data_IF_057568604041
#
_entry.id   IF_057568604041
#
_cell.length_a   1.000
_cell.length_b   1.000
_cell.length_c   1.000
_cell.angle_alpha   90.00
_cell.angle_beta   90.00
_cell.angle_gamma   90.00
#
_symmetry.space_group_name_H-M   'P 1'
#
loop_
_entity.id
_entity.type
_entity.pdbx_description
1 polymer ?
#
# COMPACT_ATOMS: atom_id res chain seq x y z
N UNK A 1 25.66 5.97 -13.83
CA UNK A 1 24.74 4.68 -13.66
C UNK A 1 23.28 4.84 -14.56
N UNK A 2 23.17 3.86 -15.59
CA UNK A 2 22.11 4.05 -16.84
C UNK A 2 21.27 3.44 -16.15
N UNK A 3 20.09 4.55 -16.00
CA UNK A 3 18.37 4.26 -15.61
C UNK A 3 17.59 3.37 -16.95
N UNK A 4 18.03 2.23 -17.34
CA UNK A 4 17.10 1.59 -17.76
C UNK A 4 15.43 2.06 -18.08
N UNK A 5 14.80 2.75 -19.00
CA UNK A 5 13.92 3.43 -19.74
C UNK A 5 12.98 1.87 -19.34
N UNK A 6 11.94 2.12 -18.50
CA UNK A 6 10.71 1.14 -18.55
C UNK A 6 10.09 1.38 -19.99
N UNK A 7 10.13 2.05 -21.05
CA UNK A 7 9.54 1.48 -21.91
C UNK A 7 10.56 0.49 -23.01
N UNK A 8 11.66 0.15 -22.85
CA UNK A 8 12.54 -0.72 -22.77
C UNK A 8 12.11 -1.70 -22.56
N UNK A 9 11.56 -1.87 -21.38
CA UNK A 9 11.38 -3.25 -21.01
C UNK A 9 9.79 -3.95 -21.37
N UNK A 10 8.63 -2.78 -21.59
CA UNK A 10 8.04 -3.15 -22.45
C UNK A 10 7.94 -3.85 -23.76
N UNK A 11 9.40 -3.36 -24.57
CA UNK A 11 9.46 -3.86 -25.50
C UNK A 11 10.22 -5.06 -25.83
N UNK A 12 10.99 -5.21 -24.78
CA UNK A 12 11.25 -6.82 -24.49
C UNK A 12 10.41 -7.94 -24.35
N UNK A 13 9.58 -7.52 -24.00
CA UNK A 13 8.42 -8.39 -22.98
C UNK A 13 7.35 -8.90 -24.97
N UNK A 14 7.48 -7.70 -25.70
CA UNK A 14 6.11 -8.35 -27.22
C UNK A 14 7.59 -8.56 -28.54
N UNK A 15 9.01 -9.26 -27.89
CA UNK A 15 9.73 -9.68 -29.33
C UNK A 15 10.13 -10.79 -29.21
N UNK A 16 9.98 -11.82 -27.88
CA UNK A 16 10.68 -12.81 -27.65
C UNK A 16 9.71 -14.55 -27.18
N UNK A 17 8.59 -14.20 -26.71
CA UNK A 17 7.55 -15.62 -26.54
C UNK A 17 8.62 -16.46 -25.98
N UNK A 18 9.60 -16.27 -24.95
CA UNK A 18 10.31 -16.74 -23.92
C UNK A 18 10.13 -16.02 -22.46
N UNK A 19 9.64 -16.69 -21.35
CA UNK A 19 9.24 -16.23 -19.90
C UNK A 19 10.89 -15.95 -19.60
N UNK A 20 10.50 -14.70 -19.71
CA UNK A 20 11.80 -14.26 -18.47
C UNK A 20 11.43 -13.67 -17.06
N UNK A 21 11.41 -15.01 -16.35
CA UNK A 21 11.57 -14.46 -14.77
C UNK A 21 12.29 -13.38 -14.35
N UNK A 22 11.76 -12.19 -14.07
CA UNK A 22 12.41 -11.11 -13.82
C UNK A 22 13.40 -11.59 -12.39
N UNK A 23 14.76 -11.59 -12.70
CA UNK A 23 15.82 -11.66 -12.29
C UNK A 23 16.02 -10.13 -11.39
N UNK A 24 15.28 -9.56 -11.14
CA UNK A 24 15.75 -7.79 -10.58
C UNK A 24 16.07 -8.74 -9.05
N UNK A 25 17.86 -8.28 -9.27
CA UNK A 25 18.96 -8.19 -8.65
C UNK A 25 19.35 -7.15 -7.84
N UNK A 26 18.01 -6.45 -7.33
CA UNK A 26 17.51 -5.40 -6.32
C UNK A 26 16.95 -6.07 -4.94
N UNK A 27 17.70 -5.78 -4.07
CA UNK A 27 16.98 -6.38 -3.16
C UNK A 27 15.50 -5.75 -2.65
N UNK A 28 14.57 -6.73 -2.10
CA UNK A 28 13.50 -6.18 -1.81
C UNK A 28 13.35 -5.11 -0.78
N UNK A 29 12.21 -4.41 -1.13
CA UNK A 29 11.92 -3.48 -0.12
C UNK A 29 11.45 -4.08 0.83
N UNK A 30 11.17 -5.00 1.26
CA UNK A 30 10.39 -5.72 2.70
C UNK A 30 11.02 -7.40 2.44
N UNK A 31 11.70 -7.58 3.95
CA UNK A 31 11.73 -9.08 3.36
C UNK A 31 10.87 -9.61 5.19
N UNK A 32 10.61 -10.41 5.20
CA UNK A 32 9.63 -10.85 6.17
C UNK A 32 9.82 -12.45 6.93
N UNK A 33 10.44 -12.22 7.62
CA UNK A 33 11.06 -13.88 8.13
C UNK A 33 10.37 -14.27 9.71
N UNK A 34 9.54 -15.35 9.29
CA UNK A 34 8.81 -15.90 10.40
C UNK A 34 7.63 -15.11 11.65
N UNK A 35 7.35 -13.95 10.73
CA UNK A 35 6.59 -13.37 11.82
C UNK A 35 5.00 -14.00 12.41
N UNK A 36 5.27 -13.45 13.75
CA UNK A 36 3.93 -14.10 14.20
C UNK A 36 3.73 -12.94 15.13
N UNK A 37 2.19 -13.09 15.39
CA UNK A 37 1.67 -11.45 16.08
C UNK A 37 0.53 -11.78 16.84
N UNK A 38 0.73 -11.14 17.95
CA UNK A 38 -0.48 -11.33 18.87
C UNK A 38 -1.01 -9.86 19.09
N UNK A 39 -2.87 -10.14 19.28
CA UNK A 39 -3.30 -9.60 20.15
C UNK A 39 -4.01 -9.87 21.45
N UNK A 40 -3.01 -9.67 22.56
CA UNK A 40 -3.14 -10.59 23.80
C UNK A 40 -2.79 -11.68 23.64
N UNK A 41 -3.95 -12.61 24.25
CA UNK A 41 -3.92 -14.07 24.30
C UNK A 41 -3.97 -14.69 22.87
N UNK A 42 -4.41 -13.88 21.74
CA UNK A 42 -5.22 -13.91 20.32
C UNK A 42 -3.86 -13.75 19.63
N UNK A 43 -3.44 -15.27 18.75
CA UNK A 43 -2.66 -15.33 17.80
C UNK A 43 -3.11 -14.86 16.50
N UNK A 44 -2.72 -13.63 15.87
CA UNK A 44 -3.28 -13.58 14.29
C UNK A 44 -2.45 -13.59 13.40
N UNK A 45 -1.28 -13.73 13.65
CA UNK A 45 -0.51 -14.18 12.05
C UNK A 45 0.52 -15.33 12.68
N UNK A 46 0.71 -15.97 12.08
CA UNK A 46 1.45 -17.89 12.09
C UNK A 46 2.69 -17.58 10.76
N UNK A 47 3.88 -17.34 11.35
CA UNK A 47 5.26 -17.97 10.99
C UNK A 47 4.98 -16.97 9.45
N UNK A 48 4.69 -15.89 9.04
CA UNK A 48 4.75 -15.24 7.67
C UNK A 48 6.15 -15.13 7.18
N UNK A 49 6.45 -15.64 5.58
CA UNK A 49 7.55 -15.33 5.24
C UNK A 49 7.36 -15.10 4.09
N UNK A 50 7.50 -13.96 3.45
CA UNK A 50 7.64 -13.40 1.84
C UNK A 50 8.66 -11.92 1.64
N UNK A 51 8.42 -11.62 0.47
CA UNK A 51 9.51 -10.91 0.26
C UNK A 51 8.36 -9.57 -0.59
N UNK A 52 8.86 -8.55 -0.26
CA UNK A 52 8.12 -7.17 -1.57
C UNK A 52 8.86 -6.62 -2.22
N UNK A 53 8.50 -6.95 -3.51
CA UNK A 53 9.78 -6.06 -4.22
C UNK A 53 9.60 -4.27 -4.21
N UNK A 54 10.79 -4.14 -4.45
CA UNK A 54 10.64 -2.70 -4.68
C UNK A 54 9.82 -1.97 -5.95
N UNK A 55 9.13 -0.66 -5.65
CA UNK A 55 8.75 -0.06 -6.72
C UNK A 55 7.29 -1.21 -7.79
N UNK A 56 6.94 -1.68 -6.80
CA UNK A 56 6.08 -2.85 -7.22
C UNK A 56 4.70 -2.61 -6.61
N UNK A 57 3.19 -3.15 -7.23
CA UNK A 57 1.67 -3.54 -5.99
C UNK A 57 2.00 -4.80 -6.07
N UNK A 58 2.58 -4.78 -3.96
CA UNK A 58 1.62 -6.32 -3.37
C UNK A 58 0.11 -6.47 -2.93
N UNK A 59 -0.75 -6.86 -3.84
CA UNK A 59 -1.73 -7.12 -3.33
C UNK A 59 -2.31 -8.42 -2.01
N UNK A 60 -2.94 -7.99 -1.47
CA UNK A 60 -3.23 -9.31 -0.13
C UNK A 60 -4.30 -9.32 -0.01
N UNK A 61 -4.65 -10.49 -0.48
CA UNK A 61 -6.29 -11.55 -0.89
C UNK A 61 -6.80 -12.02 0.36
N UNK A 62 -7.38 -12.69 0.51
CA UNK A 62 -8.40 -13.28 1.65
C UNK A 62 -9.70 -12.65 1.96
N UNK A 63 -10.16 -13.96 3.04
CA UNK A 63 -11.19 -13.82 3.38
C UNK A 63 -11.55 -12.48 4.43
N UNK A 64 -12.26 -11.82 4.94
CA UNK A 64 -12.56 -11.01 6.10
C UNK A 64 -12.13 -11.61 7.15
N UNK A 65 -11.32 -11.23 8.25
CA UNK A 65 -10.71 -11.70 9.80
C UNK A 65 -9.44 -12.09 9.24
N UNK A 66 -8.86 -12.68 7.99
CA UNK A 66 -7.93 -13.36 8.19
C UNK A 66 -6.62 -13.28 8.40
N UNK A 67 -6.45 -11.83 8.65
CA UNK A 67 -4.73 -11.20 9.14
C UNK A 67 -4.88 -10.20 8.08
N UNK A 68 -4.77 -9.79 7.16
CA UNK A 68 -4.58 -8.73 5.97
C UNK A 68 -4.04 -7.69 6.54
N UNK A 69 -5.02 -6.93 7.00
CA UNK A 69 -4.82 -5.50 7.82
C UNK A 69 -4.23 -5.81 8.98
N UNK A 70 -4.07 -6.52 9.79
CA UNK A 70 -2.88 -6.66 11.08
C UNK A 70 -1.74 -6.90 10.32
N UNK A 71 -1.07 -8.23 9.15
CA UNK A 71 0.28 -7.81 8.80
C UNK A 71 0.24 -6.38 8.03
N UNK A 72 -0.68 -6.10 7.39
CA UNK A 72 -0.45 -4.32 6.65
C UNK A 72 -0.12 -4.00 7.77
N UNK A 73 -0.85 -3.39 8.80
CA UNK A 73 -0.58 -2.48 9.90
C UNK A 73 1.03 -2.93 10.36
N UNK A 74 1.81 -4.24 10.47
CA UNK A 74 3.21 -4.41 11.34
C UNK A 74 3.94 -3.77 10.26
N UNK A 75 3.72 -3.84 8.86
CA UNK A 75 4.68 -2.66 8.23
C UNK A 75 5.25 -1.41 8.48
N UNK A 76 4.19 -0.57 9.51
CA UNK A 76 4.67 0.44 9.48
C UNK A 76 4.66 0.76 10.98
N UNK A 77 4.24 -0.38 12.01
CA UNK A 77 4.30 -0.81 13.63
C UNK A 77 3.21 0.09 13.95
N UNK A 78 2.18 0.56 13.24
CA UNK A 78 0.92 1.07 13.79
C UNK A 78 -0.12 0.26 14.84
N UNK A 79 0.52 -1.35 14.47
CA UNK A 79 -0.18 -1.88 15.86
C UNK A 79 0.25 -1.71 17.00
N UNK A 80 1.48 -1.17 17.23
CA UNK A 80 2.07 -0.71 18.74
C UNK A 80 0.66 -0.02 19.20
N UNK A 81 -0.04 0.75 18.63
CA UNK A 81 -0.90 1.92 18.98
C UNK A 81 -1.40 0.72 20.04
N UNK A 82 -2.14 -0.04 19.83
CA UNK A 82 -3.30 -1.41 20.48
C UNK A 82 -2.00 -1.92 21.50
N UNK A 83 -2.59 -1.85 22.82
CA UNK A 83 -2.13 -2.47 23.81
C UNK A 83 -2.28 -3.66 23.94
N UNK A 84 -0.80 -4.82 24.84
CA UNK A 84 -0.97 -5.88 24.49
C UNK A 84 -0.35 -6.75 23.38
N UNK A 85 -0.08 -5.52 21.98
CA UNK A 85 0.42 -6.66 21.29
C UNK A 85 1.78 -7.06 21.99
N UNK A 86 1.80 -8.22 20.74
CA UNK A 86 3.35 -8.86 20.75
C UNK A 86 3.91 -9.37 19.20
N UNK A 87 5.01 -9.42 18.95
CA UNK A 87 5.54 -10.20 17.71
C UNK A 87 6.65 -11.17 18.03
N UNK A 88 7.15 -11.52 17.22
CA UNK A 88 8.29 -12.66 16.65
C UNK A 88 8.65 -12.18 15.57
N UNK A 89 10.10 -13.07 14.93
CA UNK A 89 10.53 -12.83 13.93
C UNK A 89 10.43 -11.36 13.57
N UNK A 90 11.21 -11.08 12.11
CA UNK A 90 11.82 -10.02 11.91
C UNK A 90 11.00 -9.38 10.39
N UNK A 91 11.04 -8.33 10.55
CA UNK A 91 10.46 -7.25 9.12
C UNK A 91 11.84 -6.53 8.94
N UNK A 92 12.37 -6.57 7.76
CA UNK A 92 13.17 -5.61 7.25
C UNK A 92 12.80 -4.69 6.58
N UNK A 93 13.04 -3.08 6.57
CA UNK A 93 12.93 -2.71 5.77
C UNK A 93 14.22 -1.95 4.68
N UNK A 94 14.40 -2.28 3.49
CA UNK A 94 15.60 -2.03 2.97
C UNK A 94 17.07 -2.61 4.09
N UNK A 95 16.52 -3.68 4.75
CA UNK A 95 17.58 -4.52 5.45
C UNK A 95 17.53 -4.17 6.53
N UNK A 96 17.15 -3.26 6.81
CA UNK A 96 16.94 -2.73 8.49
C UNK A 96 16.02 -2.91 9.05
N UNK A 97 16.13 -3.74 10.64
CA UNK A 97 15.12 -4.37 11.09
C UNK A 97 14.06 -2.84 11.53
N UNK A 98 12.81 -3.14 11.15
CA UNK A 98 12.11 -1.84 11.45
C UNK A 98 11.73 -2.27 13.30
N UNK A 99 11.85 -3.38 14.01
CA UNK A 99 11.36 -3.45 15.31
C UNK A 99 13.25 -3.22 15.95
N UNK A 100 13.81 -2.91 15.54
CA UNK A 100 15.19 -2.59 16.11
C UNK A 100 14.77 -1.53 17.31
N UNK A 101 15.60 -0.79 18.53
CA UNK A 101 15.19 -0.60 19.65
C UNK A 101 15.76 1.02 19.08
N UNK A 102 16.34 1.11 18.51
CA UNK A 102 17.45 2.72 17.96
C UNK A 102 16.32 3.32 16.87
N UNK A 103 15.30 2.39 16.13
CA UNK A 103 14.25 3.13 15.51
C UNK A 103 13.44 4.26 16.12
N UNK A 104 13.64 5.14 14.93
CA UNK A 104 12.75 6.91 15.04
C UNK A 104 11.24 6.09 14.66
N UNK A 105 10.33 5.82 15.31
CA UNK A 105 9.19 5.91 15.02
C UNK A 105 8.22 6.72 14.08
N UNK A 106 8.87 7.95 14.45
CA UNK A 106 8.21 9.32 13.50
C UNK A 106 9.05 8.81 11.55
N UNK A 107 10.30 8.59 11.72
CA UNK A 107 10.89 8.44 10.34
C UNK A 107 10.24 7.11 10.05
N UNK A 108 10.41 6.01 10.55
CA UNK A 108 9.74 4.78 9.88
C UNK A 108 8.15 5.31 9.56
N UNK A 109 7.49 6.05 10.07
CA UNK A 109 5.93 6.56 9.85
C UNK A 109 5.79 7.07 8.29
N UNK A 110 6.90 7.84 8.57
CA UNK A 110 7.37 9.10 7.37
C UNK A 110 7.69 8.39 5.52
N UNK A 111 8.58 7.36 6.41
CA UNK A 111 9.00 6.57 5.67
C UNK A 111 7.74 5.69 4.43
N UNK A 112 7.09 5.59 5.81
CA UNK A 112 5.90 4.36 5.70
C UNK A 112 4.63 4.52 5.37
N UNK A 113 4.01 5.51 4.43
CA UNK A 113 2.51 6.19 4.47
C UNK A 113 1.28 5.38 4.76
N UNK A 114 0.40 5.57 5.06
CA UNK A 114 -1.31 4.90 5.33
C UNK A 114 -2.16 5.06 5.09
N UNK A 115 -2.60 4.62 4.39
CA UNK A 115 -4.19 5.14 4.09
C UNK A 115 -5.44 4.21 4.87
N UNK A 116 -6.11 4.49 5.00
CA UNK A 116 -7.30 3.62 5.99
C UNK A 116 -8.31 3.50 5.08
N UNK A 117 -9.00 2.13 5.33
CA UNK A 117 -10.32 1.87 4.50
C UNK A 117 -11.67 3.14 4.98
N UNK A 118 -11.27 3.52 5.90
CA UNK A 118 -12.38 4.76 5.82
C UNK A 118 -11.45 6.25 5.72
N UNK A 119 -11.91 6.51 4.31
CA UNK A 119 -11.12 8.40 4.68
C UNK A 119 -11.78 9.05 5.47
N UNK A 120 -10.59 9.42 6.32
CA UNK A 120 -10.99 10.00 7.21
C UNK A 120 -9.75 11.88 7.23
N UNK A 121 -10.07 12.47 6.42
CA UNK A 121 -9.79 14.01 6.23
C UNK A 121 -10.05 14.48 7.60
N UNK A 122 -9.06 15.51 7.88
CA UNK A 122 -8.78 15.96 9.55
C UNK A 122 -10.01 17.15 9.13
N UNK A 123 -11.07 17.62 9.82
CA UNK A 123 -11.80 18.64 10.24
C UNK A 123 -11.11 19.98 10.09
N UNK A 124 -10.21 19.90 9.29
CA UNK A 124 -9.44 21.27 8.70
C UNK A 124 -9.63 21.68 7.19
N UNK A 125 -9.31 22.70 6.64
CA UNK A 125 -9.26 22.81 4.96
C UNK A 125 -8.44 21.93 4.05
N UNK A 126 -9.18 21.62 2.82
CA UNK A 126 -8.65 20.54 1.28
C UNK A 126 -7.07 21.16 2.41
N UNK A 127 -6.64 22.16 2.14
CA UNK A 127 -4.79 22.57 1.66
C UNK A 127 -4.19 22.01 3.52
N UNK A 128 -5.03 22.07 4.37
CA UNK A 128 -4.14 22.15 5.47
C UNK A 128 -4.21 20.69 6.15
N UNK A 129 -5.13 19.50 5.20
CA UNK A 129 -5.14 18.02 5.40
C UNK A 129 -3.56 17.86 4.59
N UNK A 130 -3.59 18.33 3.12
CA UNK A 130 -2.45 17.74 2.77
C UNK A 130 -0.89 18.27 3.36
N UNK A 131 -0.59 19.47 3.75
CA UNK A 131 0.46 19.95 4.45
C UNK A 131 0.49 19.45 5.96
N UNK A 132 -0.26 18.94 6.56
CA UNK A 132 -0.43 18.52 7.92
C UNK A 132 0.70 17.90 7.80
N UNK A 133 1.40 16.89 7.28
CA UNK A 133 2.62 16.13 7.56
C UNK A 133 3.75 17.03 7.44
N UNK A 134 4.34 17.52 6.70
CA UNK A 134 5.36 18.22 6.51
C UNK A 134 5.49 19.66 7.27
N UNK A 135 4.40 20.00 8.10
CA UNK A 135 4.22 21.09 9.00
C UNK A 135 4.49 20.81 10.06
N UNK A 136 4.62 19.02 11.04
CA UNK A 136 4.25 18.51 11.14
C UNK A 136 6.15 18.22 11.63
N UNK A 137 6.78 18.17 10.29
CA UNK A 137 8.08 17.74 10.32
C UNK A 137 9.11 19.78 9.95
N UNK A 138 8.54 20.35 10.31
CA UNK A 138 8.86 21.59 10.31
C UNK A 138 8.84 22.72 9.25
N UNK A 139 8.19 22.35 8.37
CA UNK A 139 8.29 23.16 7.21
C UNK A 139 7.31 24.03 6.96
N UNK A 140 8.16 25.56 7.25
CA UNK A 140 7.09 26.27 7.96
C UNK A 140 7.15 28.24 6.81
N UNK A 141 7.65 27.38 5.52
CA UNK A 141 7.70 28.16 4.08
C UNK A 141 6.08 28.24 3.52
N UNK A 142 5.30 29.04 2.98
CA UNK A 142 4.17 29.02 2.75
C UNK A 142 3.90 28.50 0.95
N UNK A 143 4.96 29.18 0.43
CA UNK A 143 5.67 28.87 -0.94
C UNK A 143 5.72 26.84 -1.42
N UNK A 144 6.62 27.28 -0.23
CA UNK A 144 7.04 25.36 -0.54
C UNK A 144 6.04 24.34 0.13
N UNK A 145 5.05 25.02 1.41
CA UNK A 145 3.92 24.19 1.59
C UNK A 145 2.92 24.34 0.40
N UNK A 146 2.66 25.35 -0.65
CA UNK A 146 1.59 25.07 -1.90
C UNK A 146 1.99 24.33 -2.66
N UNK A 147 3.35 24.62 -3.19
CA UNK A 147 3.82 23.50 -4.53
C UNK A 147 3.96 21.89 -3.94
N UNK A 148 3.82 21.60 -2.61
CA UNK A 148 3.68 20.18 -2.06
C UNK A 148 1.70 19.67 -2.37
N UNK A 149 1.49 21.16 -1.63
CA UNK A 149 -0.36 20.72 -1.71
C UNK A 149 -0.54 20.48 -3.11
N UNK A 150 -0.17 21.46 -4.21
CA UNK A 150 -0.52 21.33 -5.75
C UNK A 150 0.24 20.32 -6.28
N UNK A 151 1.05 19.40 -6.12
CA UNK A 151 1.93 18.32 -6.64
C UNK A 151 1.15 17.17 -5.90
N UNK A 152 1.24 17.45 -4.87
CA UNK A 152 0.20 15.74 -3.88
C UNK A 152 -1.22 15.79 -4.50
N UNK A 153 -1.64 16.81 -4.30
CA UNK A 153 -3.08 16.72 -5.28
C UNK A 153 -3.12 16.29 -6.83
N UNK A 154 -2.53 16.92 -7.77
CA UNK A 154 -2.04 16.18 -8.87
C UNK A 154 -1.75 14.81 -8.91
N UNK A 155 -0.64 14.36 -8.19
CA UNK A 155 -0.75 12.59 -8.14
C UNK A 155 -1.70 11.72 -7.38
N UNK A 156 -2.57 12.34 -6.57
CA UNK A 156 -3.78 11.81 -6.52
C UNK A 156 -4.94 12.05 -7.18
N UNK A 157 -5.02 12.82 -8.49
CA UNK A 157 -5.29 12.72 -9.22
C UNK A 157 -7.19 14.17 -8.62
N UNK A 158 -6.82 14.69 -7.70
CA UNK A 158 -7.82 15.34 -7.28
C UNK A 158 -7.70 17.36 -7.43
N UNK A 159 -6.53 17.23 -7.68
CA UNK A 159 -6.27 18.85 -8.17
C UNK A 159 -7.21 19.73 -8.89
N UNK A 160 -7.87 18.61 -10.27
CA UNK A 160 -8.88 19.85 -11.19
C UNK A 160 -9.78 20.03 -10.41
N UNK A 161 -10.21 19.01 -9.49
CA UNK A 161 -11.31 19.17 -8.62
C UNK A 161 -11.66 19.99 -7.42
N UNK A 162 -10.80 20.61 -7.13
CA UNK A 162 -10.50 20.94 -6.02
C UNK A 162 -9.25 22.51 -5.48
N UNK A 163 -8.65 22.77 -6.60
CA UNK A 163 -7.84 23.79 -6.74
C UNK A 163 -8.11 25.58 -6.36
N UNK A 164 -9.51 25.46 -6.84
CA UNK A 164 -10.43 26.91 -6.81
C UNK A 164 -10.86 26.92 -5.24
N UNK A 165 -11.30 25.40 -4.16
CA UNK A 165 -11.23 25.58 -3.23
C UNK A 165 -10.92 25.15 -2.51
N UNK A 166 -9.48 24.95 -1.92
CA UNK A 166 -8.89 24.53 -1.08
C UNK A 166 -8.64 24.73 0.22
N UNK A 167 -8.79 25.58 0.63
CA UNK A 167 -9.57 26.43 2.21
C UNK A 167 -10.57 25.89 2.59
N UNK A 168 -11.51 25.24 1.70
CA UNK A 168 -12.95 24.79 2.16
C UNK A 168 -12.29 23.58 2.74
N UNK A 169 -13.57 23.66 4.27
CA UNK A 169 -13.35 22.31 4.47
C UNK A 169 -13.23 20.94 3.98
N UNK A 170 -12.60 19.93 4.30
CA UNK A 170 -12.66 18.45 3.62
C UNK A 170 -13.41 17.96 4.11
N UNK A 171 -14.05 18.07 5.34
CA UNK A 171 -15.17 17.41 5.30
C UNK A 171 -16.44 17.45 4.31
N UNK A 172 -16.56 18.24 3.22
CA UNK A 172 -17.46 18.32 2.67
C UNK A 172 -17.18 17.98 0.94
N UNK A 173 -16.11 17.08 1.10
CA UNK A 173 -15.95 16.45 -0.38
C UNK A 173 -17.15 14.82 -0.14
N UNK A 174 -16.65 14.72 -1.51
CA UNK A 174 -17.60 13.25 -1.42
C UNK A 174 -16.77 12.30 -1.08
N UNK A 175 -17.22 10.54 -0.84
CA UNK A 175 -16.17 9.80 -0.46
C UNK A 175 -15.14 9.71 -1.23
N UNK A 176 -14.72 9.24 -2.59
CA UNK A 176 -13.64 9.48 -3.34
C UNK A 176 -12.97 10.38 -3.14
N UNK A 177 -13.85 11.59 -3.24
CA UNK A 177 -12.66 12.91 -3.20
C UNK A 177 -11.97 12.72 -1.65
N UNK A 178 -12.34 12.47 -0.69
CA UNK A 178 -11.79 12.39 0.64
C UNK A 178 -10.84 11.22 0.93
N UNK A 179 -11.71 10.13 0.01
CA UNK A 179 -9.95 8.85 0.08
C UNK A 179 -8.55 9.53 -0.95
N UNK A 180 -9.13 10.31 -2.04
CA UNK A 180 -7.81 11.03 -2.60
C UNK A 180 -7.36 12.03 -1.91
N UNK A 181 -7.60 12.59 -1.22
CA UNK A 181 -7.34 13.61 -0.01
C UNK A 181 -6.37 12.62 0.90
N UNK A 182 -6.67 11.78 1.18
CA UNK A 182 -5.86 11.00 2.68
C UNK A 182 -4.60 10.12 1.85
N UNK A 183 -5.27 10.15 0.22
CA UNK A 183 -3.99 9.61 -0.68
C UNK A 183 -2.83 10.54 -0.71
N UNK A 184 -3.27 12.01 -0.87
CA UNK A 184 -2.52 12.90 -1.30
C UNK A 184 -1.97 13.91 0.30
N UNK A 185 -2.54 13.17 1.20
CA UNK A 185 -1.84 13.49 2.56
C UNK A 185 -0.70 13.04 2.79
N UNK A 186 -0.83 11.33 2.68
CA UNK A 186 0.31 10.26 2.77
C UNK A 186 1.70 10.45 1.72
N UNK A 187 1.23 11.11 0.83
CA UNK A 187 2.23 11.10 -0.52
C UNK A 187 3.00 12.51 -0.13
N UNK A 188 2.48 13.90 0.92
CA UNK A 188 2.85 14.70 1.51
C UNK A 188 3.91 14.77 1.89
N UNK A 189 4.46 13.54 2.87
CA UNK A 189 5.74 13.35 3.61
C UNK A 189 6.61 12.69 2.77
N UNK A 190 6.66 12.77 1.59
CA UNK A 190 7.37 11.68 0.61
C UNK A 190 8.10 10.41 0.94
N UNK A 191 6.81 9.79 0.82
CA UNK A 191 7.34 8.43 1.72
C UNK A 191 8.13 7.59 0.79
N UNK A 192 8.53 6.37 1.04
CA UNK A 192 8.84 5.37 0.02
C UNK A 192 8.46 4.15 -0.32
N UNK A 193 7.24 4.09 0.57
CA UNK A 193 6.36 3.22 0.62
C UNK A 193 4.79 3.40 0.78
N UNK A 194 3.69 3.38 0.14
CA UNK A 194 2.36 3.40 0.51
C UNK A 194 1.44 2.56 1.20
N UNK A 195 0.78 2.11 2.01
CA UNK A 195 0.26 1.03 2.91
C UNK A 195 -0.91 1.38 2.08
N UNK A 196 -1.93 0.43 1.71
CA UNK A 196 -3.48 0.83 1.41
C UNK A 196 -4.48 0.11 1.85
N UNK A 197 -5.18 0.05 3.30
CA UNK A 197 -5.97 -0.43 3.74
C UNK A 197 -7.66 -0.88 3.11
N UNK A 198 -8.09 -1.51 2.22
CA UNK A 198 -9.31 -1.55 1.46
C UNK A 198 -9.70 -0.24 0.93
N UNK A 199 -8.58 0.47 0.46
CA UNK A 199 -8.73 1.92 -0.23
C UNK A 199 -10.32 2.20 -0.92
N UNK A 200 -10.80 1.50 -1.71
CA UNK A 200 -11.92 1.11 -2.54
C UNK A 200 -13.31 0.56 -2.28
N UNK A 201 -13.33 -0.09 -0.85
CA UNK A 201 -14.28 -0.65 -0.59
C UNK A 201 -15.75 0.29 -0.25
N UNK A 202 -15.48 1.55 -0.08
CA UNK A 202 -17.03 2.00 0.08
C UNK A 202 -17.01 2.93 -0.84
N UNK A 203 -16.52 2.88 -2.38
CA UNK A 203 -16.72 3.70 -3.31
C UNK A 203 -17.53 3.05 -4.33
N UNK A 204 -18.41 4.15 -4.95
CA UNK A 204 -18.81 4.00 -6.35
C UNK A 204 -17.63 3.16 -7.16
N UNK A 205 -18.14 2.31 -8.74
CA UNK A 205 -17.97 2.14 -9.61
C UNK A 205 -16.51 3.27 -10.35
N UNK A 206 -17.23 4.44 -10.38
CA UNK A 206 -16.30 5.36 -11.09
C UNK A 206 -15.06 5.99 -10.18
N UNK A 207 -15.55 5.99 -8.77
CA UNK A 207 -14.68 6.49 -8.21
C UNK A 207 -13.24 5.73 -7.34
N UNK A 208 -13.62 3.91 -7.59
CA UNK A 208 -13.07 2.76 -7.78
C UNK A 208 -12.01 2.73 -8.73
N UNK A 209 -12.41 2.65 -9.53
CA UNK A 209 -11.80 2.94 -11.20
C UNK A 209 -10.78 3.81 -11.45
N UNK A 210 -10.84 5.25 -10.63
CA UNK A 210 -9.62 6.19 -10.39
C UNK A 210 -8.77 5.97 -9.17
N UNK A 211 -9.10 4.99 -8.07
CA UNK A 211 -7.86 4.21 -7.43
C UNK A 211 -7.28 4.15 -7.88
N UNK A 212 -7.54 2.73 -8.74
CA UNK A 212 -7.04 1.78 -9.59
C UNK A 212 -6.01 2.22 -10.56
N UNK A 213 -6.24 3.63 -11.55
CA UNK A 213 -5.75 4.27 -12.37
C UNK A 213 -4.68 4.82 -11.45
N UNK A 214 -4.84 5.25 -10.63
CA UNK A 214 -3.83 5.79 -9.61
C UNK A 214 -3.27 5.07 -8.66
N UNK A 215 -3.15 3.86 -8.71
CA UNK A 215 -2.46 2.97 -8.01
C UNK A 215 -0.94 2.77 -8.88
N UNK A 216 -1.66 2.54 -10.42
CA UNK A 216 -0.98 2.14 -11.72
C UNK A 216 0.00 2.96 -11.85
N UNK A 217 -0.40 4.33 -11.27
CA UNK A 217 0.45 5.69 -11.82
C UNK A 217 1.64 5.95 -10.63
N UNK A 218 1.41 5.44 -9.57
CA UNK A 218 2.17 5.82 -8.40
C UNK A 218 2.98 4.52 -8.39
N UNK A 219 3.14 3.42 -8.51
CA UNK A 219 4.02 2.29 -8.44
C UNK A 219 5.19 2.52 -9.46
N UNK A 220 5.26 3.58 -10.37
CA UNK A 220 6.46 3.96 -11.10
C UNK A 220 7.21 4.62 -10.01
N UNK A 221 7.34 4.96 -9.17
CA UNK A 221 7.82 6.02 -7.58
C UNK A 221 7.95 5.47 -6.53
N UNK A 222 6.54 4.89 -6.11
CA UNK A 222 6.87 4.27 -4.80
C UNK A 222 6.27 2.47 -4.78
N UNK A 223 6.75 1.93 -3.64
CA UNK A 223 6.26 0.45 -3.40
C UNK A 223 4.68 0.27 -2.67
N UNK A 224 4.08 -0.25 -3.17
CA UNK A 224 2.81 -0.36 -3.00
C UNK A 224 2.44 -1.32 -2.49
N UNK A 225 1.72 -1.56 -1.04
CA UNK A 225 0.89 -2.87 -0.76
C UNK A 225 -0.70 -2.35 -0.28
N UNK A 226 -1.63 -3.50 -0.85
CA UNK A 226 -2.93 -2.66 -0.79
C UNK A 226 -3.81 -4.16 -0.59
N UNK A 227 -4.27 -4.14 0.81
CA UNK A 227 -5.22 -5.26 1.23
C UNK A 227 -6.58 -4.90 -0.05
N UNK A 228 -7.33 -5.81 -0.42
CA UNK A 228 -8.24 -5.76 -1.01
C UNK A 228 -9.40 -7.19 -0.82
N UNK A 229 -10.64 -6.65 -0.60
CA UNK A 229 -11.67 -8.40 -0.93
C UNK A 229 -11.46 -8.45 -2.68
N UNK A 230 -11.58 -7.19 -3.29
CA UNK A 230 -12.48 -7.35 -5.15
C UNK A 230 -10.93 -8.20 -5.38
N UNK A 231 -10.86 -9.20 -5.76
CA UNK A 231 -10.21 -10.19 -6.95
C UNK A 231 -10.06 -9.80 -8.08
N UNK A 232 -11.19 -9.03 -8.78
CA UNK A 232 -10.79 -8.37 -9.97
C UNK A 232 -9.68 -7.05 -10.35
N UNK A 233 -9.63 -6.60 -8.84
CA UNK A 233 -8.90 -5.55 -8.10
C UNK A 233 -8.24 -5.88 -8.43
N UNK A 234 -7.47 -6.57 -7.61
CA UNK A 234 -6.19 -6.93 -6.83
C UNK A 234 -5.08 -7.61 -8.71
N UNK A 235 -6.26 -8.01 -9.35
CA UNK A 235 -5.99 -8.87 -10.33
C UNK A 235 -5.13 -7.36 -11.67
N UNK A 236 -6.00 -6.55 -11.26
CA UNK A 236 -5.99 -5.03 -12.68
C UNK A 236 -4.77 -4.46 -12.16
N UNK A 237 -4.59 -4.43 -10.90
CA UNK A 237 -3.23 -3.08 -10.23
C UNK A 237 -2.35 -3.97 -9.42
N UNK A 238 -1.91 -4.89 -9.34
CA UNK A 238 -0.90 -5.59 -8.53
C UNK A 238 0.03 -6.45 -9.62
N UNK A 239 1.41 -6.43 -9.34
CA UNK A 239 2.31 -7.36 -9.68
C UNK A 239 2.47 -8.28 -9.09
N UNK A 240 2.34 -8.41 -8.05
CA UNK A 240 2.37 -10.00 -6.69
C UNK A 240 1.44 -9.81 -6.32
N UNK A 241 0.85 -10.90 -6.21
CA UNK A 241 -0.39 -11.21 -4.90
C UNK A 241 0.02 -12.30 -3.87
N UNK A 242 -0.27 -11.90 -2.40
CA UNK A 242 -0.19 -13.00 -1.65
C UNK A 242 -1.98 -13.11 -1.14
N UNK A 243 -2.11 -14.44 -1.01
CA UNK A 243 -3.74 -14.92 -0.29
C UNK A 243 -3.02 -15.56 1.00
N UNK A 244 -3.84 -14.83 1.73
CA UNK A 244 -4.19 -15.21 3.32
C UNK A 244 -5.30 -15.99 3.67
N UNK A 245 -5.21 -16.40 4.41
CA UNK A 245 -5.94 -17.44 5.10
C UNK A 245 -5.51 -18.07 6.56
N UNK A 246 -6.75 -17.76 7.42
CA UNK A 246 -6.79 -17.96 9.27
C UNK A 246 -5.04 -17.67 9.77
N UNK A 247 -4.61 -16.08 9.37
CA UNK A 247 -3.58 -15.70 9.62
C UNK A 247 -2.08 -16.29 9.29
N UNK A 248 -2.25 -16.87 8.18
CA UNK A 248 -1.32 -17.73 7.43
C UNK A 248 -0.79 -16.95 5.81
N UNK A 249 0.17 -16.72 5.37
CA UNK A 249 0.22 -16.49 3.51
C UNK A 249 0.22 -18.05 3.14
N UNK A 250 -0.87 -18.08 2.46
CA UNK A 250 -0.90 -19.63 2.24
C UNK A 250 -0.46 -19.91 0.82
N UNK A 251 -0.32 -18.68 -0.56
CA UNK A 251 0.46 -18.59 -1.93
C UNK A 251 1.09 -17.16 -1.82
N UNK A 252 1.70 -17.07 -2.15
CA UNK A 252 2.43 -15.57 -2.68
C UNK A 252 3.13 -16.00 -4.06
N UNK A 253 3.22 -15.00 -5.27
CA UNK A 253 3.91 -14.99 -6.26
C UNK A 253 3.49 -13.66 -7.02
N UNK A 254 3.93 -13.76 -8.17
CA UNK A 254 3.07 -12.75 -9.58
C UNK A 254 1.67 -12.94 -9.74
N UNK A 255 1.13 -11.80 -9.70
CA UNK A 255 -0.20 -12.46 -10.10
C UNK A 255 -0.85 -12.37 -10.72
N UNK A 256 -0.38 -12.66 -11.62
CA UNK A 256 -0.94 -13.29 -13.39
C UNK A 256 -1.03 -14.50 -13.49
N UNK A 257 0.09 -15.24 -12.71
CA UNK A 257 0.45 -16.99 -12.09
C UNK A 257 -0.86 -17.05 -11.19
N UNK A 258 -0.73 -16.49 -9.87
CA UNK A 258 -1.40 -17.00 -8.83
C UNK A 258 -3.18 -16.77 -9.36
N UNK A 259 -3.26 -15.97 -10.68
CA UNK A 259 -4.47 -16.10 -10.71
C UNK A 259 -5.47 -17.17 -12.00
N UNK A 260 -4.05 -17.54 -12.66
CA UNK A 260 -4.41 -18.91 -14.23
C UNK A 260 -4.11 -19.80 -13.53
N UNK A 261 -3.56 -19.99 -12.88
CA UNK A 261 -2.45 -21.45 -12.49
C UNK A 261 -1.64 -21.52 -11.13
N UNK A 262 -2.90 -21.34 -10.24
CA UNK A 262 -2.19 -21.46 -8.88
C UNK A 262 -2.01 -22.25 -8.47
N UNK A 263 -0.95 -22.76 -7.28
CA UNK A 263 -0.20 -23.79 -7.01
C UNK A 263 -0.96 -24.55 -6.12
N UNK A 264 -1.66 -23.86 -4.98
CA UNK A 264 -2.53 -24.27 -4.00
C UNK A 264 -3.66 -24.33 -4.41
N UNK A 265 -4.42 -25.69 -4.25
CA UNK A 265 -5.92 -26.14 -3.69
C UNK A 265 -6.65 -25.14 -3.34
N UNK A 266 -6.34 -24.66 -2.30
CA UNK A 266 -7.00 -23.78 -1.41
C UNK A 266 -7.00 -21.96 -2.08
N UNK A 267 -5.99 -21.77 -3.06
CA UNK A 267 -5.97 -20.79 -3.26
C UNK A 267 -7.04 -20.60 -4.81
N UNK A 268 -6.84 -21.84 -5.45
CA UNK A 268 -7.98 -22.09 -6.62
C UNK A 268 -9.53 -21.96 -6.23
N UNK A 269 -9.49 -22.58 -5.00
CA UNK A 269 -11.02 -22.76 -4.42
C UNK A 269 -11.03 -21.26 -4.54
N UNK A 270 -10.81 -20.39 -3.30
CA UNK A 270 -10.67 -18.79 -2.99
C UNK A 270 -11.01 -18.20 -4.34
N UNK A 271 -10.09 -17.89 -5.59
CA UNK A 271 -10.20 -17.39 -6.55
C UNK A 271 -11.46 -17.89 -7.41
N UNK A 272 -11.61 -18.81 -7.51
CA UNK A 272 -13.17 -19.55 -8.46
C UNK A 272 -14.45 -19.37 -7.74
N UNK A 273 -14.44 -18.43 -6.44
CA UNK A 273 -15.29 -18.41 -5.72
C UNK A 273 -16.21 -19.93 -5.19
N UNK A 274 -15.56 -20.90 -4.62
CA UNK A 274 -15.64 -22.17 -4.59
C UNK A 274 -15.21 -22.32 -3.17
N UNK A 275 -14.78 -21.03 -2.40
CA UNK A 275 -14.22 -21.08 -0.79
C UNK A 275 -15.59 -20.87 -0.01
N UNK A 276 -15.84 -22.21 0.63
CA UNK A 276 -16.89 -22.01 1.41
C UNK A 276 -16.67 -23.77 2.41
#
# INVERSE_FOLDING_TARGET
MATTSYAAILTERNLNGRELTPQNNSSPKYQIKNLNFWYGAHQALFNIDFLIPERSVTALIGPSGCGKSTFLRCLNRMNDLVEGTRHTGSILLDNEDIYRRSLNMVDLRRRVGMVFQKSNPFPKSIFENVVYGPRVAGVSNIAVLQEICERCLKNAALWDEVKDRLNQSALNLSGGQAQRLCIARALATDPEVILLDEPASALDPASTARIEDLVFELKRDYTIIIVTHNMQQAARVSDQTAFFFQGKVIEVGPTDHLYTRPQVKQTEDYITGRFG
#
